data_IF_921516975074
#
_entry.id   IF_921516975074
#
_cell.length_a   1.000
_cell.length_b   1.000
_cell.length_c   1.000
_cell.angle_alpha   90.00
_cell.angle_beta   90.00
_cell.angle_gamma   90.00
#
_symmetry.space_group_name_H-M   'P 1'
#
loop_
_entity.id
_entity.type
_entity.pdbx_description
1 polymer ?
#
# COMPACT_ATOMS: atom_id res chain seq x y z
N UNK A 1 -5.66 7.31 29.76
CA UNK A 1 -4.84 6.91 28.24
C UNK A 1 -3.97 6.29 28.43
N UNK A 2 -4.13 4.99 27.17
CA UNK A 2 -3.18 3.81 27.47
C UNK A 2 -2.03 4.40 26.52
N UNK A 3 -0.53 4.36 26.92
CA UNK A 3 0.66 4.82 26.47
C UNK A 3 0.46 4.43 25.07
N UNK A 4 0.51 5.60 23.99
CA UNK A 4 0.98 5.39 22.79
C UNK A 4 2.70 4.49 22.52
N UNK A 5 2.67 3.45 22.00
CA UNK A 5 3.64 2.47 21.33
C UNK A 5 4.39 3.78 20.46
N UNK A 6 5.62 4.22 21.16
CA UNK A 6 6.86 4.97 20.46
C UNK A 6 7.07 4.63 18.39
N UNK A 7 7.36 3.32 18.15
CA UNK A 7 7.52 2.22 17.22
C UNK A 7 6.36 2.78 16.08
N UNK A 8 5.14 2.97 17.10
CA UNK A 8 4.01 2.94 16.02
C UNK A 8 3.89 4.35 15.64
N UNK A 9 3.72 5.33 16.86
CA UNK A 9 4.03 6.93 16.01
C UNK A 9 5.12 7.25 15.19
N UNK A 10 6.52 6.63 15.49
CA UNK A 10 7.08 6.77 14.53
C UNK A 10 6.91 6.63 12.87
N UNK A 11 6.47 4.77 12.90
CA UNK A 11 5.96 4.34 11.60
C UNK A 11 5.27 4.92 10.76
N UNK A 12 3.57 5.31 11.70
CA UNK A 12 2.59 6.23 11.41
C UNK A 12 3.27 7.79 10.57
N UNK A 13 4.19 8.67 11.53
CA UNK A 13 4.82 9.86 11.50
C UNK A 13 6.04 9.56 10.16
N UNK A 14 6.27 8.12 9.58
CA UNK A 14 7.11 8.33 8.54
C UNK A 14 6.43 8.07 7.17
N UNK A 15 5.01 7.55 7.60
CA UNK A 15 4.13 7.52 6.49
C UNK A 15 3.43 8.67 6.02
N UNK A 16 3.14 9.28 6.61
CA UNK A 16 2.44 10.80 6.20
C UNK A 16 3.36 11.76 6.46
N UNK A 17 4.79 11.81 6.02
CA UNK A 17 5.96 12.19 5.83
C UNK A 17 6.22 11.89 4.35
N UNK A 18 6.18 11.09 4.01
CA UNK A 18 6.30 10.33 2.78
C UNK A 18 5.14 10.32 1.63
N UNK A 19 4.35 10.58 2.11
CA UNK A 19 2.81 11.11 1.70
C UNK A 19 2.34 12.50 1.06
N UNK A 20 2.49 13.30 2.42
CA UNK A 20 2.56 14.43 1.81
C UNK A 20 3.78 14.77 0.92
N UNK A 21 4.96 14.15 0.67
CA UNK A 21 6.12 14.81 -0.06
C UNK A 21 5.57 14.50 -0.95
N UNK A 22 4.77 13.43 -1.13
CA UNK A 22 4.79 12.77 -2.70
C UNK A 22 3.39 13.37 -3.36
N UNK A 23 2.31 13.92 -2.40
CA UNK A 23 1.31 15.05 -2.95
C UNK A 23 1.95 16.50 -3.09
N UNK A 24 2.53 16.92 -2.38
CA UNK A 24 3.86 18.30 -2.86
C UNK A 24 4.40 18.17 -4.01
N UNK A 25 4.67 17.00 -4.68
CA UNK A 25 5.30 16.52 -5.79
C UNK A 25 4.50 16.44 -7.35
N UNK A 26 2.97 15.90 -6.63
CA UNK A 26 2.47 15.62 -7.89
C UNK A 26 1.01 15.72 -7.93
N UNK A 27 0.83 16.77 -6.96
CA UNK A 27 -0.88 17.25 -6.39
C UNK A 27 0.11 18.93 -6.40
N UNK A 28 -0.55 19.69 -7.75
CA UNK A 28 -0.52 20.51 -7.84
C UNK A 28 -1.53 22.00 -6.57
N UNK A 29 -2.47 21.24 -6.37
CA UNK A 29 -3.63 21.32 -5.81
C UNK A 29 -3.17 21.43 -4.40
N UNK A 30 -2.05 20.88 -3.73
CA UNK A 30 -2.18 19.95 -2.43
C UNK A 30 -1.55 20.79 -1.27
N UNK A 31 -2.10 21.38 -0.37
CA UNK A 31 -1.50 22.30 0.51
C UNK A 31 -1.08 21.78 2.09
N UNK A 32 0.08 21.58 2.28
CA UNK A 32 1.06 20.83 3.41
C UNK A 32 -0.19 21.25 4.66
N UNK A 33 -0.53 20.15 6.04
CA UNK A 33 -1.05 20.61 7.25
C UNK A 33 -0.69 21.37 8.24
N UNK A 34 -1.45 22.52 8.54
CA UNK A 34 -0.71 23.04 10.00
C UNK A 34 -0.47 22.60 10.76
N UNK A 35 -1.21 21.30 11.30
CA UNK A 35 -0.98 20.86 12.20
C UNK A 35 -0.30 19.37 12.27
N UNK A 36 0.62 19.13 11.42
CA UNK A 36 0.78 17.71 10.86
C UNK A 36 1.04 17.19 11.97
N UNK A 37 1.93 17.11 13.32
CA UNK A 37 1.51 16.39 14.89
C UNK A 37 0.18 15.91 15.29
N UNK A 38 -0.46 17.01 15.04
CA UNK A 38 -1.58 16.85 15.38
C UNK A 38 -2.78 15.39 14.64
N UNK A 39 -2.33 15.62 13.33
CA UNK A 39 -3.23 14.61 12.64
C UNK A 39 -2.17 13.23 12.67
N UNK A 40 -1.15 13.18 12.95
CA UNK A 40 -0.74 12.05 12.78
C UNK A 40 -1.15 11.31 14.73
N UNK A 41 -0.88 12.25 15.83
CA UNK A 41 -1.71 12.06 16.69
C UNK A 41 -2.84 11.29 16.94
N UNK A 42 -3.89 12.55 16.53
CA UNK A 42 -5.17 11.64 16.26
C UNK A 42 -5.04 10.02 15.79
N UNK A 43 -4.39 10.07 14.27
CA UNK A 43 -4.23 8.95 13.46
C UNK A 43 -4.31 7.67 14.33
N UNK A 44 -2.85 7.78 14.94
CA UNK A 44 -2.27 6.51 15.87
C UNK A 44 -3.17 6.51 16.90
N UNK A 45 -4.27 7.59 17.97
CA UNK A 45 -4.79 7.41 18.80
C UNK A 45 -6.72 6.76 18.08
N UNK A 46 -6.89 6.81 17.25
CA UNK A 46 -8.15 6.33 16.27
C UNK A 46 -7.45 5.07 15.85
N UNK A 47 -6.32 4.68 15.54
CA UNK A 47 -5.67 3.17 15.26
C UNK A 47 -5.84 2.35 16.28
N UNK A 48 -5.76 3.04 17.77
CA UNK A 48 -5.44 2.30 18.87
C UNK A 48 -6.47 1.89 19.13
N UNK A 49 -7.64 2.41 18.97
CA UNK A 49 -9.39 2.52 19.31
C UNK A 49 -10.03 1.48 18.61
N UNK A 50 -9.54 1.54 17.23
CA UNK A 50 -10.49 0.63 16.69
C UNK A 50 -10.60 -0.79 17.21
N UNK A 51 -11.38 -1.14 18.45
CA UNK A 51 -11.46 -2.25 18.85
C UNK A 51 -11.62 -3.47 17.64
N UNK A 52 -10.88 -4.42 17.73
CA UNK A 52 -10.87 -5.62 17.03
C UNK A 52 -11.98 -6.78 16.92
N UNK A 53 -13.33 -5.92 17.73
CA UNK A 53 -14.68 -6.52 17.44
C UNK A 53 -14.58 -7.19 16.02
N UNK A 54 -14.53 -8.32 16.07
CA UNK A 54 -14.87 -8.91 14.83
C UNK A 54 -16.21 -9.60 14.22
N UNK A 55 -16.72 -7.81 13.90
CA UNK A 55 -17.75 -8.09 13.13
C UNK A 55 -16.99 -8.83 11.44
N UNK A 56 -17.84 -9.71 11.42
CA UNK A 56 -17.59 -10.34 9.94
C UNK A 56 -16.73 -9.57 9.06
N UNK A 57 -15.59 -10.60 8.98
CA UNK A 57 -14.61 -9.67 7.46
C UNK A 57 -15.44 -9.30 6.22
N UNK A 58 -15.75 -8.19 6.10
CA UNK A 58 -16.67 -8.13 4.76
C UNK A 58 -16.59 -8.82 3.66
N UNK A 59 -17.66 -9.38 3.46
CA UNK A 59 -17.70 -10.35 2.34
C UNK A 59 -16.40 -10.17 1.27
N UNK A 60 -15.72 -11.02 0.85
CA UNK A 60 -15.00 -11.31 0.16
C UNK A 60 -15.94 -10.92 -1.38
N UNK A 61 -15.47 -9.75 -2.06
CA UNK A 61 -16.05 -9.40 -3.03
C UNK A 61 -15.52 -9.86 -4.42
N UNK A 62 -15.56 -11.04 -4.68
CA UNK A 62 -14.33 -10.85 -6.55
C UNK A 62 -14.56 -10.42 -7.25
N UNK A 63 -14.15 -9.40 -7.71
CA UNK A 63 -14.19 -8.05 -9.22
C UNK A 63 -13.28 -8.52 -9.95
N UNK A 64 -13.85 -8.83 -11.23
CA UNK A 64 -12.48 -8.97 -12.20
C UNK A 64 -12.01 -7.73 -12.39
N UNK A 65 -10.82 -6.91 -12.22
CA UNK A 65 -10.23 -6.06 -12.79
C UNK A 65 -9.45 -6.26 -13.94
N UNK A 66 -10.26 -5.82 -15.05
CA UNK A 66 -9.87 -5.54 -16.77
C UNK A 66 -8.28 -4.19 -16.60
N UNK A 67 -7.73 -5.00 -16.95
CA UNK A 67 -6.31 -4.22 -17.80
C UNK A 67 -6.56 -3.28 -18.93
N UNK A 68 -6.97 -1.83 -18.43
CA UNK A 68 -6.87 -0.84 -19.14
C UNK A 68 -5.46 -0.38 -19.71
N UNK A 69 -5.26 -0.37 -20.84
CA UNK A 69 -3.82 0.45 -21.48
C UNK A 69 -3.66 1.63 -21.11
N UNK A 70 -2.57 1.99 -20.29
CA UNK A 70 -2.07 3.62 -20.11
C UNK A 70 -2.22 4.62 -21.44
N UNK A 71 -2.52 5.46 -21.45
CA UNK A 71 -2.30 6.55 -21.93
C UNK A 71 -0.85 6.70 -23.02
N UNK A 72 -1.17 6.79 -24.38
CA UNK A 72 -0.07 7.69 -24.94
C UNK A 72 0.75 8.02 -24.60
N UNK A 73 2.05 7.19 -25.23
CA UNK A 73 3.83 7.43 -23.94
C UNK A 73 3.51 7.13 -22.83
N UNK A 74 2.56 6.91 -22.32
CA UNK A 74 2.88 6.17 -20.84
C UNK A 74 3.23 4.70 -20.74
N UNK A 75 3.65 3.98 -19.75
CA UNK A 75 4.20 2.84 -19.31
C UNK A 75 3.25 2.59 -17.74
N UNK A 76 2.99 1.29 -18.08
CA UNK A 76 1.83 0.30 -17.16
C UNK A 76 2.41 -0.73 -16.23
N UNK A 77 2.82 -0.80 -15.16
CA UNK A 77 3.76 -2.20 -14.74
C UNK A 77 1.98 -3.03 -14.62
N UNK A 78 1.57 -4.37 -14.66
CA UNK A 78 0.67 -5.40 -13.76
C UNK A 78 1.93 -5.81 -12.76
N UNK A 79 1.35 -5.95 -11.73
CA UNK A 79 1.90 -6.69 -10.15
C UNK A 79 0.93 -7.87 -10.01
N UNK A 80 1.44 -8.81 -9.76
CA UNK A 80 0.73 -9.73 -9.00
C UNK A 80 1.76 -10.40 -7.82
N UNK A 81 1.02 -10.73 -6.57
CA UNK A 81 1.41 -11.44 -5.60
C UNK A 81 1.03 -13.06 -5.51
N UNK A 82 2.11 -14.20 -5.31
CA UNK A 82 1.51 -15.69 -4.83
C UNK A 82 2.13 -15.82 -3.42
N UNK A 83 0.99 -16.72 -2.79
CA UNK A 83 1.86 -17.35 -1.64
C UNK A 83 1.58 -18.64 -1.78
N UNK A 84 2.73 -19.56 -1.01
CA UNK A 84 2.37 -20.92 -0.89
C UNK A 84 2.24 -21.53 0.23
N UNK A 85 1.69 -21.82 1.40
CA UNK A 85 1.09 -22.02 2.32
C UNK A 85 2.15 -23.41 2.63
N UNK A 86 2.58 -23.99 1.70
CA UNK A 86 3.08 -25.10 2.30
C UNK A 86 4.32 -25.16 2.18
N UNK A 87 4.88 -24.54 1.80
CA UNK A 87 6.61 -23.97 1.75
C UNK A 87 6.32 -22.24 2.50
N UNK A 88 5.48 -22.11 3.04
CA UNK A 88 5.66 -20.95 3.74
C UNK A 88 6.46 -19.72 3.15
N UNK A 89 6.45 -19.67 1.41
CA UNK A 89 7.02 -18.81 0.61
C UNK A 89 5.79 -17.58 0.13
N UNK A 90 6.85 -16.66 -0.61
CA UNK A 90 6.41 -15.51 -0.51
C UNK A 90 6.71 -14.84 -1.62
N UNK A 91 6.08 -14.87 -3.20
CA UNK A 91 6.55 -14.32 -4.25
C UNK A 91 6.01 -13.43 -5.06
N UNK A 92 6.27 -12.37 -5.76
CA UNK A 92 5.88 -11.31 -6.46
C UNK A 92 6.06 -11.58 -7.79
N UNK A 93 5.71 -11.02 -9.14
CA UNK A 93 5.62 -10.68 -10.37
C UNK A 93 5.30 -9.77 -10.85
N UNK A 94 5.57 -9.22 -12.06
CA UNK A 94 5.25 -8.54 -13.00
C UNK A 94 5.38 -7.81 -14.40
N UNK A 95 4.95 -7.80 -15.14
CA UNK A 95 5.17 -7.37 -16.62
C UNK A 95 5.20 -5.89 -16.34
N UNK A 96 5.82 -5.26 -17.57
CA UNK A 96 5.69 -3.57 -17.76
C UNK A 96 4.83 -3.81 -19.36
N UNK A 97 4.43 -2.77 -19.84
CA UNK A 97 3.64 -2.90 -20.40
C UNK A 97 3.42 -1.28 -21.22
N UNK A 98 3.64 -1.03 -22.91
CA UNK A 98 3.33 0.22 -23.28
C UNK A 98 2.01 0.32 -23.57
N UNK A 99 1.37 1.71 -23.47
CA UNK A 99 -0.13 2.07 -24.48
C UNK A 99 -0.52 1.25 -25.64
N UNK A 100 0.70 0.98 -26.31
CA UNK A 100 0.10 -0.43 -27.29
C UNK A 100 0.28 -1.63 -27.10
N UNK A 101 -0.14 -2.02 -25.27
CA UNK A 101 -0.17 -3.23 -25.16
C UNK A 101 1.18 -4.33 -25.18
N UNK A 102 2.07 -3.67 -25.57
CA UNK A 102 3.60 -4.31 -26.13
C UNK A 102 3.92 -4.27 -25.29
N UNK A 103 4.46 -5.55 -24.45
CA UNK A 103 5.18 -6.48 -23.05
C UNK A 103 7.20 -5.52 -23.81
N UNK A 104 7.17 -5.20 -22.54
CA UNK A 104 8.78 -4.08 -22.96
C UNK A 104 9.39 -5.18 -22.01
N UNK A 105 8.88 -5.57 -20.40
CA UNK A 105 10.00 -6.26 -19.75
C UNK A 105 9.24 -6.90 -18.55
N UNK A 106 9.71 -8.15 -18.07
CA UNK A 106 9.00 -8.57 -16.64
C UNK A 106 10.22 -8.38 -15.49
N UNK A 107 9.38 -8.76 -14.47
CA UNK A 107 10.64 -8.66 -13.03
C UNK A 107 9.78 -10.20 -12.37
N UNK A 108 10.74 -11.14 -11.65
CA UNK A 108 9.84 -11.91 -10.52
C UNK A 108 11.15 -11.32 -9.11
N UNK A 109 10.39 -11.46 -8.25
CA UNK A 109 10.49 -11.34 -6.44
C UNK A 109 10.45 -12.73 -6.36
N UNK A 110 11.51 -13.74 -5.38
CA UNK A 110 11.59 -14.74 -4.60
C UNK A 110 12.03 -14.03 -3.48
N UNK A 111 11.74 -13.31 -2.41
CA UNK A 111 12.04 -13.09 -1.11
C UNK A 111 10.82 -12.82 -0.16
N UNK A 112 10.75 -13.71 0.62
CA UNK A 112 10.60 -13.94 1.61
C UNK A 112 9.88 -15.36 2.55
N UNK A 113 10.34 -15.73 3.66
CA UNK A 113 9.85 -16.44 4.17
C UNK A 113 8.31 -15.95 5.10
N UNK A 114 7.36 -16.18 5.34
CA UNK A 114 6.06 -15.04 6.41
C UNK A 114 5.79 -16.84 7.29
N UNK A 115 6.58 -16.30 8.59
CA UNK A 115 5.80 -16.83 9.84
C UNK A 115 4.42 -16.57 10.01
N UNK A 116 3.48 -17.37 9.58
CA UNK A 116 2.19 -17.09 10.29
C UNK A 116 2.57 -17.14 11.85
N UNK A 117 1.99 -16.26 12.85
CA UNK A 117 2.49 -16.15 14.67
C UNK A 117 0.89 -16.15 14.87
#
# INVERSE_FOLDING_TARGET
>A
MGKIPGYLLFAVAMWFMWEWRCNSVFDSKFVPPVCAGKIILNYVTDWLKVDYNTGSKPGKKTCFLTWYSPEENCIKPNVDGSLNIENDTISAGGVIRNHMKIWLRGFALNKGYEKYY
#
